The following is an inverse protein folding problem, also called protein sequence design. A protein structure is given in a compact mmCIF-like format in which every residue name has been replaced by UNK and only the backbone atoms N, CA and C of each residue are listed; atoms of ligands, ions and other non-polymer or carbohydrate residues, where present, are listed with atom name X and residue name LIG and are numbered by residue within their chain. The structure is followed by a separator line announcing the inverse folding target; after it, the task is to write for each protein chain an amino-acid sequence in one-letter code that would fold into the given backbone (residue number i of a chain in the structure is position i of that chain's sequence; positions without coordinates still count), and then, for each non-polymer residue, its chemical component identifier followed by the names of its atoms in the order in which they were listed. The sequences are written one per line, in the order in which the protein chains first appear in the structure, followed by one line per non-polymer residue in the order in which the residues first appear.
data_IF_911218164728
#
_entry.id   IF_911218164728
#
_cell.length_a   1.000
_cell.length_b   1.000
_cell.length_c   1.000
_cell.angle_alpha   90.00
_cell.angle_beta   90.00
_cell.angle_gamma   90.00
#
_symmetry.space_group_name_H-M   'P 1'
#
loop_
_entity.id
_entity.type
_entity.pdbx_description
1 polymer ?
#
# COMPACT_ATOMS: atom_id res chain seq x y z
N UNK A 1 46.53 -64.17 8.33
CA UNK A 1 45.24 -64.16 7.29
C UNK A 1 44.20 -63.51 7.13
N UNK A 2 43.44 -62.63 8.60
CA UNK A 2 42.41 -62.38 9.05
C UNK A 2 42.92 -60.57 8.41
N UNK A 3 43.26 -60.33 8.76
CA UNK A 3 43.52 -58.54 8.91
C UNK A 3 43.51 -58.10 7.05
N UNK A 4 43.90 -59.09 6.35
CA UNK A 4 43.60 -58.97 4.90
C UNK A 4 41.94 -58.42 4.83
N UNK A 5 40.98 -59.14 5.16
CA UNK A 5 39.55 -59.25 5.19
C UNK A 5 39.13 -58.42 5.92
N UNK A 6 39.73 -57.29 7.18
CA UNK A 6 39.21 -55.88 7.66
C UNK A 6 39.44 -54.73 6.33
N UNK A 7 40.79 -55.09 6.27
CA UNK A 7 41.33 -54.26 5.16
C UNK A 7 39.90 -54.20 3.74
N UNK A 8 39.91 -55.24 3.55
CA UNK A 8 38.37 -55.47 2.11
C UNK A 8 37.25 -55.07 2.43
N UNK A 9 36.98 -54.87 3.48
CA UNK A 9 35.80 -54.35 4.02
C UNK A 9 35.20 -52.80 4.46
N UNK A 10 36.55 -52.25 4.82
CA UNK A 10 37.08 -50.94 4.95
C UNK A 10 36.65 -50.12 3.58
N UNK A 11 38.04 -50.64 2.53
CA UNK A 11 37.95 -50.10 1.53
C UNK A 11 36.47 -50.38 0.78
N UNK A 12 35.58 -51.09 1.06
CA UNK A 12 34.25 -51.39 0.43
C UNK A 12 33.67 -50.27 0.97
N UNK A 13 33.66 -49.98 1.98
CA UNK A 13 32.85 -49.03 2.80
C UNK A 13 33.58 -47.34 2.16
N UNK A 14 34.74 -47.42 2.27
CA UNK A 14 35.32 -45.95 1.74
C UNK A 14 34.43 -45.92 0.45
N UNK A 15 34.42 -46.59 -0.66
CA UNK A 15 34.26 -46.97 -1.94
C UNK A 15 32.37 -46.59 -2.30
N UNK A 16 31.91 -46.93 -0.99
CA UNK A 16 30.14 -46.95 -1.01
C UNK A 16 30.07 -45.73 -0.40
N UNK A 17 30.93 -45.42 0.60
CA UNK A 17 30.45 -43.69 1.40
C UNK A 17 30.85 -42.39 0.13
N UNK A 18 31.72 -43.33 -0.53
CA UNK A 18 32.17 -41.88 -1.76
C UNK A 18 31.25 -42.00 -2.65
N UNK A 19 30.73 -43.16 -3.32
CA UNK A 19 29.28 -42.87 -4.20
C UNK A 19 27.92 -42.44 -3.36
N UNK A 20 27.75 -42.49 -2.06
CA UNK A 20 26.55 -42.33 -1.96
C UNK A 20 26.59 -40.31 -1.69
N UNK A 21 28.28 -39.99 -0.95
CA UNK A 21 28.47 -38.48 -1.04
C UNK A 21 28.58 -38.15 -2.55
N UNK A 22 28.93 -38.48 -3.72
CA UNK A 22 28.55 -38.26 -4.61
C UNK A 22 27.07 -38.07 -4.99
N UNK A 23 26.36 -38.26 -4.83
CA UNK A 23 24.89 -38.98 -5.31
C UNK A 23 24.30 -37.65 -4.60
N UNK A 24 24.82 -37.04 -3.32
CA UNK A 24 23.94 -36.62 -2.52
C UNK A 24 24.30 -34.40 -3.23
N UNK A 25 23.23 -34.66 -4.19
CA UNK A 25 23.10 -33.32 -4.55
C UNK A 25 22.73 -32.27 -3.77
N UNK A 26 23.76 -31.34 -2.79
CA UNK A 26 23.17 -30.76 -2.02
C UNK A 26 23.79 -29.19 -2.58
N UNK A 27 23.99 -29.20 -3.48
CA UNK A 27 24.71 -27.62 -4.77
C UNK A 27 23.31 -27.25 -5.23
N UNK A 28 22.57 -28.20 -5.90
CA UNK A 28 21.73 -27.97 -6.66
C UNK A 28 20.41 -27.31 -5.89
N UNK A 29 19.66 -28.18 -4.76
CA UNK A 29 18.72 -27.98 -3.53
C UNK A 29 19.11 -26.18 -2.46
N UNK A 30 20.38 -25.89 -3.04
CA UNK A 30 21.34 -24.78 -2.20
C UNK A 30 20.09 -23.86 -2.83
N UNK A 31 21.06 -23.97 -4.00
CA UNK A 31 21.08 -23.18 -5.15
C UNK A 31 19.71 -22.50 -6.01
N UNK A 32 18.85 -23.59 -5.81
CA UNK A 32 17.27 -23.56 -6.36
C UNK A 32 16.73 -22.31 -5.23
N UNK A 33 16.99 -22.53 -3.61
CA UNK A 33 16.34 -21.81 -2.95
C UNK A 33 16.48 -20.33 -3.03
N UNK A 34 18.10 -20.00 -3.38
CA UNK A 34 18.88 -18.68 -3.38
C UNK A 34 18.44 -18.23 -4.63
N UNK A 35 18.13 -18.88 -5.77
CA UNK A 35 17.19 -18.33 -6.65
C UNK A 35 15.58 -18.14 -6.14
N UNK A 36 15.23 -18.72 -5.47
CA UNK A 36 13.99 -18.57 -5.22
C UNK A 36 13.44 -17.14 -4.38
N UNK A 37 14.75 -17.35 -3.36
CA UNK A 37 15.06 -15.89 -2.20
C UNK A 37 14.94 -14.66 -3.45
N UNK A 38 16.14 -14.61 -4.39
CA UNK A 38 15.92 -13.51 -5.22
C UNK A 38 14.63 -13.52 -6.02
N UNK A 39 14.28 -14.66 -6.20
CA UNK A 39 12.76 -14.14 -7.30
C UNK A 39 11.86 -13.49 -6.47
N UNK A 40 11.72 -13.99 -5.05
CA UNK A 40 11.18 -13.05 -4.17
C UNK A 40 10.93 -11.30 -4.05
N UNK A 41 12.51 -11.12 -3.43
CA UNK A 41 12.82 -9.96 -3.89
C UNK A 41 12.81 -8.94 -4.57
N UNK A 42 12.86 -9.91 -6.56
CA UNK A 42 12.69 -8.81 -7.44
C UNK A 42 11.38 -8.65 -7.25
N UNK A 43 10.38 -9.38 -7.30
CA UNK A 43 8.78 -9.63 -7.40
C UNK A 43 8.45 -8.46 -5.94
N UNK A 44 8.51 -8.56 -4.89
CA UNK A 44 8.71 -7.79 -4.20
C UNK A 44 9.12 -5.95 -4.33
N UNK A 45 10.55 -6.03 -4.93
CA UNK A 45 10.70 -4.54 -5.23
C UNK A 45 9.97 -4.28 -6.54
N UNK A 46 10.07 -5.00 -7.35
CA UNK A 46 8.80 -4.61 -8.60
C UNK A 46 7.29 -4.28 -8.51
N UNK A 47 6.91 -5.19 -7.70
CA UNK A 47 5.55 -4.20 -6.68
C UNK A 47 5.78 -3.06 -6.01
N UNK A 48 6.65 -2.36 -4.93
CA UNK A 48 6.78 -1.64 -4.64
C UNK A 48 6.96 -0.35 -5.59
N UNK A 49 8.01 -0.41 -6.41
CA UNK A 49 8.21 0.15 -7.79
C UNK A 49 6.56 0.42 -8.64
N UNK A 50 5.75 -0.57 -9.08
CA UNK A 50 4.77 -0.31 -9.37
C UNK A 50 3.71 0.42 -8.91
N UNK A 51 3.32 0.00 -7.75
CA UNK A 51 2.67 0.96 -6.55
C UNK A 51 3.29 2.32 -6.27
N UNK A 52 4.37 2.40 -6.27
CA UNK A 52 4.84 3.82 -6.20
C UNK A 52 4.81 4.89 -7.67
N UNK A 53 4.23 4.09 -8.79
CA UNK A 53 4.15 4.78 -10.11
C UNK A 53 2.87 5.05 -10.38
N UNK A 54 1.83 3.91 -9.79
CA UNK A 54 0.57 4.20 -9.82
C UNK A 54 0.12 4.87 -8.73
N UNK A 55 0.17 5.20 -7.71
CA UNK A 55 -0.22 6.53 -6.94
C UNK A 55 0.61 8.19 -7.37
N UNK A 56 2.16 7.81 -7.88
CA UNK A 56 2.48 9.16 -8.53
C UNK A 56 1.58 9.73 -9.59
N UNK A 57 1.23 8.88 -10.63
CA UNK A 57 0.29 8.53 -11.63
C UNK A 57 -1.46 9.36 -11.09
N UNK A 58 -1.74 8.79 -10.46
CA UNK A 58 -3.23 8.90 -9.59
C UNK A 58 -2.85 10.20 -9.03
N UNK A 59 -1.80 10.58 -8.43
CA UNK A 59 -1.96 12.11 -7.57
C UNK A 59 -1.76 13.14 -9.26
N UNK A 60 -0.88 12.89 -9.72
CA UNK A 60 -1.16 13.94 -11.21
C UNK A 60 -2.73 14.13 -11.69
N UNK A 61 -3.56 12.70 -11.95
CA UNK A 61 -4.60 12.94 -12.58
C UNK A 61 -5.61 13.78 -11.43
N UNK A 62 -5.56 13.56 -10.25
CA UNK A 62 -6.42 13.89 -9.09
C UNK A 62 -5.89 16.06 -9.41
N UNK A 63 -4.64 15.97 -9.26
CA UNK A 63 -4.46 17.19 -9.25
C UNK A 63 -5.14 17.84 -10.51
N UNK A 64 -4.73 17.24 -11.89
CA UNK A 64 -5.90 18.09 -13.44
C UNK A 64 -6.97 18.24 -12.97
N UNK A 65 -7.93 16.83 -12.11
CA UNK A 65 -9.00 16.81 -12.02
C UNK A 65 -9.49 18.30 -11.27
N UNK A 66 -8.72 18.77 -10.07
CA UNK A 66 -8.77 19.47 -9.31
C UNK A 66 -8.81 21.09 -9.99
N UNK A 67 -7.50 21.51 -10.74
CA UNK A 67 -7.88 22.51 -11.90
C UNK A 67 -8.72 22.46 -13.03
N UNK A 68 -9.30 21.63 -13.05
CA UNK A 68 -10.25 21.81 -14.33
C UNK A 68 -11.42 22.33 -13.38
N UNK A 69 -11.71 21.42 -12.46
CA UNK A 69 -12.82 21.94 -11.20
C UNK A 69 -12.84 23.34 -11.31
N UNK A 70 -11.64 23.90 -10.62
CA UNK A 70 -11.49 25.20 -10.35
C UNK A 70 -11.46 26.39 -11.79
N UNK A 71 -11.28 25.98 -12.93
CA UNK A 71 -11.51 26.74 -14.21
C UNK A 71 -13.03 26.58 -14.30
N UNK A 72 -13.48 25.95 -14.49
CA UNK A 72 -15.23 25.76 -14.40
C UNK A 72 -15.83 26.73 -13.59
N UNK A 73 -14.88 26.28 -12.21
CA UNK A 73 -16.28 27.47 -11.02
C UNK A 73 -15.48 29.06 -11.55
N UNK A 74 -14.46 29.16 -12.13
CA UNK A 74 -13.96 30.42 -12.74
C UNK A 74 -14.77 30.91 -13.61
N UNK A 75 -14.95 30.24 -14.32
CA UNK A 75 -15.63 30.47 -15.47
C UNK A 75 -17.42 30.73 -15.30
N UNK A 76 -17.81 29.89 -14.11
CA UNK A 76 -19.27 29.80 -13.80
C UNK A 76 -19.43 31.42 -12.76
N UNK A 77 -18.38 31.80 -11.84
CA UNK A 77 -17.98 33.21 -11.50
C UNK A 77 -18.23 34.55 -12.86
N UNK A 78 -17.43 34.34 -13.38
CA UNK A 78 -17.09 35.63 -14.59
C UNK A 78 -18.39 35.39 -15.72
N UNK A 79 -18.81 34.13 -16.03
CA UNK A 79 -20.44 34.01 -16.07
C UNK A 79 -21.19 34.48 -15.59
N UNK A 80 -21.77 34.77 -14.07
CA UNK A 80 -22.87 35.11 -13.36
C UNK A 80 -21.78 36.45 -13.66
N UNK A 81 -21.17 37.01 -12.98
CA UNK A 81 -20.87 38.81 -12.88
C UNK A 81 -21.36 39.26 -14.36
N UNK A 82 -20.63 38.48 -15.53
CA UNK A 82 -20.91 39.13 -16.63
C UNK A 82 -22.60 39.40 -17.00
N UNK A 83 -23.43 38.38 -16.83
CA UNK A 83 -24.64 38.38 -17.39
C UNK A 83 -25.56 39.03 -15.98
N UNK A 84 -25.25 39.10 -15.27
CA UNK A 84 -25.80 40.10 -14.10
C UNK A 84 -25.06 41.44 -13.84
N UNK A 85 -23.99 41.51 -14.26
CA UNK A 85 -24.02 43.18 -14.42
C UNK A 85 -24.70 44.26 -15.23
N UNK A 86 -25.52 43.70 -15.70
CA UNK A 86 -26.96 44.73 -16.32
C UNK A 86 -27.56 45.20 -15.30
N UNK A 87 -26.79 46.64 -14.68
CA UNK A 87 -27.54 47.43 -13.89
C UNK A 87 -28.47 47.52 -13.42
N UNK A 88 -29.58 47.23 -14.39
CA UNK A 88 -30.97 47.00 -14.46
C UNK A 88 -31.60 46.26 -12.98
N UNK A 89 -30.87 45.10 -13.11
CA UNK A 89 -31.08 43.98 -12.20
C UNK A 89 -30.75 43.77 -11.13
N UNK A 90 -30.05 44.67 -10.25
CA UNK A 90 -29.77 45.06 -9.42
C UNK A 90 -30.95 44.92 -8.06
N UNK A 91 -32.09 44.59 -8.75
CA UNK A 91 -33.39 44.83 -7.25
C UNK A 91 -33.07 43.51 -6.78
N UNK A 92 -33.20 43.50 -5.34
CA UNK A 92 -33.44 42.45 -4.28
C UNK A 92 -33.66 41.09 -4.63
N UNK A 93 -34.58 41.04 -5.59
CA UNK A 93 -35.07 39.88 -6.38
C UNK A 93 -34.06 39.07 -7.11
N UNK A 94 -32.70 39.61 -7.27
CA UNK A 94 -31.69 38.73 -8.97
C UNK A 94 -31.58 37.25 -8.17
N UNK A 95 -31.91 36.65 -8.16
CA UNK A 95 -31.29 34.85 -8.51
C UNK A 95 -29.51 35.03 -8.32
N UNK A 96 -28.90 35.78 -8.52
CA UNK A 96 -27.25 35.88 -8.78
C UNK A 96 -26.83 36.06 -7.33
N UNK A 97 -27.50 36.70 -7.02
CA UNK A 97 -26.90 37.00 -5.31
C UNK A 97 -26.88 36.46 -4.20
N UNK A 98 -27.65 35.25 -4.93
CA UNK A 98 -27.51 33.95 -3.49
C UNK A 98 -26.30 33.33 -4.35
N UNK A 99 -25.96 33.07 -5.46
CA UNK A 99 -24.63 32.17 -6.24
C UNK A 99 -23.67 33.26 -5.48
N UNK A 100 -23.89 35.06 -5.60
CA UNK A 100 -22.31 34.94 -5.57
C UNK A 100 -21.72 34.95 -3.66
N UNK A 101 -23.64 35.00 -2.79
CA UNK A 101 -22.91 34.89 -1.55
C UNK A 101 -22.72 33.37 -1.33
N UNK A 102 -22.61 32.32 -2.03
CA UNK A 102 -21.67 31.07 -1.06
C UNK A 102 -20.37 30.67 -1.65
N UNK A 103 -20.13 32.37 -2.57
CA UNK A 103 -18.23 32.07 -3.07
C UNK A 103 -17.60 32.67 -1.89
N UNK A 104 -18.11 33.30 -0.74
CA UNK A 104 -16.99 34.04 0.07
C UNK A 104 -16.77 33.41 1.10
N UNK A 105 -17.13 31.86 1.02
CA UNK A 105 -16.17 30.89 1.38
C UNK A 105 -15.07 30.27 0.89
N UNK A 106 -14.37 31.19 0.60
CA UNK A 106 -13.15 30.67 0.09
C UNK A 106 -12.18 29.90 0.97
N UNK A 107 -12.34 29.50 1.94
CA UNK A 107 -11.50 28.65 3.08
C UNK A 107 -12.41 27.04 3.24
N UNK A 108 -13.21 27.13 2.16
CA UNK A 108 -14.15 25.61 2.55
C UNK A 108 -13.86 24.61 1.36
N UNK A 109 -12.68 24.39 0.33
CA UNK A 109 -12.37 24.13 -0.75
C UNK A 109 -10.94 22.83 0.07
N UNK A 110 -10.90 21.15 0.05
CA UNK A 110 -9.74 21.16 -0.04
C UNK A 110 -8.40 21.70 -0.69
N UNK A 111 -7.81 22.43 0.31
CA UNK A 111 -6.15 22.48 0.15
C UNK A 111 -5.71 21.55 -0.48
N UNK A 112 -4.64 21.28 -1.55
CA UNK A 112 -3.90 20.48 -1.32
C UNK A 112 -3.24 20.43 -0.28
N UNK A 113 -3.15 18.83 0.54
CA UNK A 113 -2.79 19.23 1.72
C UNK A 113 -1.50 18.90 2.01
N UNK A 114 -1.24 20.60 2.29
CA UNK A 114 0.55 20.91 2.73
C UNK A 114 0.35 19.33 3.72
N UNK A 115 0.70 18.79 4.16
CA UNK A 115 1.38 17.86 5.08
C UNK A 115 1.64 18.80 6.52
N UNK A 116 1.02 19.65 6.82
CA UNK A 116 0.97 20.36 8.13
C UNK A 116 0.06 20.30 9.52
N UNK A 117 -1.04 19.12 9.06
CA UNK A 117 -1.98 19.06 9.57
C UNK A 117 -1.25 17.56 10.83
N UNK A 118 -0.23 17.52 10.90
CA UNK A 118 0.02 16.49 11.95
C UNK A 118 -1.35 15.97 12.95
N UNK A 119 -2.20 16.37 13.52
CA UNK A 119 -3.29 15.94 13.98
C UNK A 119 -4.14 15.01 13.72
N UNK A 120 -4.39 14.77 12.44
CA UNK A 120 -4.79 13.22 11.83
C UNK A 120 -3.61 12.21 11.55
N UNK A 121 -1.87 12.36 12.03
CA UNK A 121 -1.19 11.16 12.29
C UNK A 121 -1.39 10.81 13.76
N UNK A 122 -1.75 11.60 14.49
CA UNK A 122 -1.84 10.89 15.99
C UNK A 122 -2.77 9.86 16.43
N UNK A 123 -3.65 9.87 15.35
CA UNK A 123 -4.94 9.02 15.65
C UNK A 123 -5.30 8.13 14.82
N UNK A 124 -4.33 7.99 13.92
CA UNK A 124 -4.21 6.75 13.04
C UNK A 124 -4.24 5.42 13.49
N UNK A 125 -4.78 4.52 14.87
CA UNK A 125 -3.87 3.54 15.08
C UNK A 125 -4.65 2.11 13.95
N UNK A 126 -3.40 1.88 13.08
CA UNK A 126 -3.98 0.33 11.99
C UNK A 126 -5.08 -0.36 12.66
N UNK A 127 -6.06 -0.76 12.25
CA UNK A 127 -6.80 -2.23 12.79
C UNK A 127 -6.56 -3.09 13.89
N UNK A 128 -6.78 -3.00 15.16
CA UNK A 128 -6.55 -4.42 16.16
C UNK A 128 -6.38 -5.71 15.71
N UNK A 129 -6.90 -5.68 14.38
CA UNK A 129 -7.21 -7.05 13.89
C UNK A 129 -6.04 -7.88 13.60
N UNK A 130 -4.77 -7.07 13.04
CA UNK A 130 -3.43 -7.41 12.65
C UNK A 130 -2.49 -7.56 13.68
N UNK A 131 -2.75 -7.62 14.75
CA UNK A 131 -1.96 -7.57 16.40
C UNK A 131 -1.48 -9.49 16.28
N UNK A 132 0.11 -10.04 16.56
CA UNK A 132 0.23 -10.61 16.62
C UNK A 132 -0.74 -11.20 18.49
N UNK A 133 -1.23 -12.26 18.38
CA UNK A 133 -2.20 -12.89 19.83
C UNK A 133 -0.73 -13.75 20.81
N UNK A 134 -0.90 -13.10 21.89
CA UNK A 134 -0.41 -14.10 22.86
C UNK A 134 -0.86 -15.21 22.92
N UNK A 135 -0.61 -16.49 22.86
CA UNK A 135 -0.91 -17.87 23.08
C UNK A 135 -2.25 -18.30 23.91
N UNK A 136 -1.74 -17.05 25.05
CA UNK A 136 -2.93 -16.91 25.91
C UNK A 136 -4.38 -16.08 25.92
N UNK A 137 -4.53 -15.16 24.90
CA UNK A 137 -5.32 -14.48 24.34
C UNK A 137 -6.31 -14.99 23.57
N UNK A 138 -7.91 -15.31 23.98
CA UNK A 138 -8.95 -15.61 22.89
C UNK A 138 -9.02 -14.87 21.68
N UNK A 139 -9.46 -15.37 20.58
CA UNK A 139 -9.75 -14.42 19.63
C UNK A 139 -11.34 -14.11 19.36
N UNK A 140 -11.40 -13.49 18.85
CA UNK A 140 -13.10 -12.83 18.43
C UNK A 140 -13.54 -14.10 18.08
N UNK A 141 -13.64 -15.53 17.45
CA UNK A 141 -13.84 -16.08 17.06
C UNK A 141 -14.16 -17.36 18.39
N UNK A 142 -13.50 -17.53 19.20
CA UNK A 142 -13.26 -18.24 20.23
C UNK A 142 -15.19 -18.58 21.22
N UNK A 143 -15.20 -19.70 20.88
CA UNK A 143 -16.65 -20.31 21.74
C UNK A 143 -16.93 -19.64 23.19
N UNK A 144 -16.37 -19.23 23.51
CA UNK A 144 -16.38 -18.13 24.99
C UNK A 144 -16.05 -17.08 24.89
N UNK A 145 -15.73 -16.18 24.01
CA UNK A 145 -15.86 -15.12 23.28
C UNK A 145 -17.27 -14.24 23.80
N UNK A 146 -16.98 -13.03 25.07
CA UNK A 146 -18.05 -12.58 25.75
C UNK A 146 -18.88 -13.65 26.06
N UNK A 147 -18.63 -14.31 26.94
CA UNK A 147 -19.51 -14.92 27.89
C UNK A 147 -18.41 -15.13 29.40
N UNK A 148 -18.92 -14.32 30.59
CA UNK A 148 -18.64 -14.65 31.87
C UNK A 148 -19.24 -15.61 32.39
N UNK A 149 -18.31 -16.40 33.16
CA UNK A 149 -18.75 -17.63 33.49
C UNK A 149 -19.64 -17.35 34.88
#
# INVERSE_FOLDING_TARGET
MEWLLYIAIFALGVVAGYVLHSYRNRDSRIRELENHLTSIQDKYESYQQSVTAHFSHSAQLVNNLTNAYREVHSHLQQGANDLCADNKRHSSQNPAQSFLSLTNTQDSFPQAVAVKDTKFADNFEPPRDYAPKSPTDKGMLDEDYGLSK
#
